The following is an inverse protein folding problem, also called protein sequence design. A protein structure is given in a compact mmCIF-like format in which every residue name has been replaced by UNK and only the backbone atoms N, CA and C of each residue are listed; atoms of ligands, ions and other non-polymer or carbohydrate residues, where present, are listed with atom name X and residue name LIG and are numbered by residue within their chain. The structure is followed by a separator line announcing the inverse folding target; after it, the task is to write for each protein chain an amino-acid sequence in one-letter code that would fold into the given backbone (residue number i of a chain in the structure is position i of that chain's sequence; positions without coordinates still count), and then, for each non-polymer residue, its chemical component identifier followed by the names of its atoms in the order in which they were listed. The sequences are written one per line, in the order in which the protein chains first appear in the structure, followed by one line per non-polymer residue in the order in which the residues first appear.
data_IF_984651213170
#
_entry.id   IF_984651213170
#
_cell.length_a   1.000
_cell.length_b   1.000
_cell.length_c   1.000
_cell.angle_alpha   90.00
_cell.angle_beta   90.00
_cell.angle_gamma   90.00
#
_symmetry.space_group_name_H-M   'P 1'
#
loop_
_entity.id
_entity.type
_entity.pdbx_description
1 polymer ?
#
# COMPACT_ATOMS: atom_id res chain seq x y z
N UNK A 1 -60.34 44.76 37.62
CA UNK A 1 -60.08 43.64 38.51
C UNK A 1 -59.73 42.84 37.32
N UNK A 2 -61.06 42.27 36.56
CA UNK A 2 -61.11 41.45 35.31
C UNK A 2 -60.01 41.74 34.16
N UNK A 3 -59.59 43.40 33.81
CA UNK A 3 -58.61 43.36 33.24
C UNK A 3 -57.13 43.75 32.78
N UNK A 4 -57.24 43.67 34.64
CA UNK A 4 -55.79 43.79 35.69
C UNK A 4 -55.42 41.98 34.85
N UNK A 5 -56.09 40.99 35.57
CA UNK A 5 -55.87 39.28 35.45
C UNK A 5 -55.70 39.23 34.08
N UNK A 6 -56.18 39.83 32.99
CA UNK A 6 -56.00 39.59 31.42
C UNK A 6 -55.10 40.06 30.96
N UNK A 7 -54.31 41.30 31.47
CA UNK A 7 -53.58 41.93 31.15
C UNK A 7 -51.68 40.95 31.77
N UNK A 8 -52.21 40.41 33.04
CA UNK A 8 -51.32 39.59 33.41
C UNK A 8 -50.95 37.98 32.94
N UNK A 9 -51.78 37.85 32.98
CA UNK A 9 -52.00 36.57 31.89
C UNK A 9 -51.33 36.48 30.29
N UNK A 10 -51.95 37.38 29.43
CA UNK A 10 -51.16 37.57 28.17
C UNK A 10 -49.43 37.91 28.77
N UNK A 11 -49.11 38.77 29.30
CA UNK A 11 -47.78 39.27 29.66
C UNK A 11 -47.07 37.53 30.41
N UNK A 12 -47.53 36.88 30.93
CA UNK A 12 -47.41 35.56 31.47
C UNK A 12 -47.35 34.45 30.23
N UNK A 13 -47.82 34.77 29.27
CA UNK A 13 -48.27 33.57 27.65
C UNK A 13 -46.81 34.30 26.70
N UNK A 14 -46.71 35.61 26.80
CA UNK A 14 -45.74 36.12 26.02
C UNK A 14 -44.29 35.37 26.42
N UNK A 15 -44.29 35.62 28.04
CA UNK A 15 -42.94 35.32 28.64
C UNK A 15 -42.25 33.66 28.27
N UNK A 16 -43.77 33.02 28.27
CA UNK A 16 -43.64 31.69 28.18
C UNK A 16 -43.10 31.08 26.74
N UNK A 17 -43.46 31.77 25.75
CA UNK A 17 -43.58 31.66 24.29
C UNK A 17 -41.94 32.34 23.98
N UNK A 18 -41.78 33.14 24.86
CA UNK A 18 -39.97 33.76 24.11
C UNK A 18 -39.30 32.28 25.09
N UNK A 19 -39.51 31.86 25.91
CA UNK A 19 -39.08 31.15 27.06
C UNK A 19 -38.84 29.55 25.80
N UNK A 20 -40.00 29.24 25.49
CA UNK A 20 -39.98 28.07 24.79
C UNK A 20 -39.45 28.51 23.43
N UNK A 21 -39.37 29.46 22.26
CA UNK A 21 -38.29 29.78 21.54
C UNK A 21 -36.78 29.78 21.65
N UNK A 22 -36.28 30.02 23.02
CA UNK A 22 -34.75 30.07 23.22
C UNK A 22 -35.06 28.69 23.95
N UNK A 23 -35.56 27.76 24.24
CA UNK A 23 -35.62 26.27 24.71
C UNK A 23 -35.09 25.45 23.34
N UNK A 24 -36.22 26.14 22.30
CA UNK A 24 -36.44 25.01 21.26
C UNK A 24 -35.06 25.67 20.02
N UNK A 25 -34.56 26.91 20.22
CA UNK A 25 -33.34 27.13 19.07
C UNK A 25 -31.92 26.25 19.99
N UNK A 26 -32.04 26.70 21.15
CA UNK A 26 -30.83 25.41 21.87
C UNK A 26 -30.98 24.31 21.75
N UNK A 27 -32.35 23.21 21.55
CA UNK A 27 -32.27 22.36 21.23
C UNK A 27 -31.87 21.79 19.93
N UNK A 28 -32.03 22.76 18.92
CA UNK A 28 -31.39 22.56 17.48
C UNK A 28 -30.11 22.49 17.63
N UNK A 29 -29.57 23.86 17.87
CA UNK A 29 -27.99 23.75 18.11
C UNK A 29 -27.57 22.31 18.66
N UNK A 30 -27.54 22.35 19.84
CA UNK A 30 -27.45 20.72 20.43
C UNK A 30 -27.55 19.23 19.88
N UNK A 31 -28.94 19.55 19.03
CA UNK A 31 -29.25 18.14 18.23
C UNK A 31 -27.93 18.34 16.75
N UNK A 32 -27.68 19.43 16.45
CA UNK A 32 -26.62 19.99 15.46
C UNK A 32 -25.16 19.49 15.84
N UNK A 33 -25.17 19.77 16.92
CA UNK A 33 -23.41 19.17 17.69
C UNK A 33 -23.41 17.56 17.66
N UNK A 34 -24.30 17.28 18.01
CA UNK A 34 -24.82 15.69 18.30
C UNK A 34 -24.56 14.86 16.91
N UNK A 35 -25.13 15.76 15.98
CA UNK A 35 -25.20 15.12 14.12
C UNK A 35 -23.82 15.64 13.80
N UNK A 36 -23.58 16.71 13.92
CA UNK A 36 -21.94 17.11 13.73
C UNK A 36 -20.85 15.84 14.00
N UNK A 37 -20.75 15.48 15.65
CA UNK A 37 -20.08 14.03 15.95
C UNK A 37 -20.33 13.07 15.70
N UNK A 38 -21.09 12.78 15.31
CA UNK A 38 -21.79 11.13 15.30
C UNK A 38 -21.20 11.08 13.09
N UNK A 39 -21.22 11.96 12.25
CA UNK A 39 -20.28 12.29 10.86
C UNK A 39 -18.86 11.80 11.23
N UNK A 40 -18.72 12.42 12.03
CA UNK A 40 -17.14 12.61 12.50
C UNK A 40 -16.38 11.44 12.59
N UNK A 41 -17.24 11.32 13.38
CA UNK A 41 -17.26 9.41 14.06
C UNK A 41 -16.99 8.59 12.87
N UNK A 42 -18.15 8.74 12.28
CA UNK A 42 -18.43 7.68 10.78
C UNK A 42 -17.22 7.37 10.38
N UNK A 43 -16.88 9.36 9.43
CA UNK A 43 -15.75 9.42 8.54
C UNK A 43 -14.36 9.01 9.31
N UNK A 44 -14.13 8.97 10.65
CA UNK A 44 -13.03 8.19 11.18
C UNK A 44 -12.76 6.70 10.78
N UNK A 45 -13.90 6.06 11.13
CA UNK A 45 -14.28 4.57 11.30
C UNK A 45 -14.17 4.02 10.00
N UNK A 46 -14.55 4.67 8.50
CA UNK A 46 -14.19 4.53 7.57
C UNK A 46 -13.14 4.88 6.99
N UNK A 47 -12.58 6.12 7.93
CA UNK A 47 -10.59 5.80 7.53
C UNK A 47 -10.10 5.15 7.91
N UNK A 48 -10.64 4.28 9.08
CA UNK A 48 -10.00 3.41 9.77
C UNK A 48 -9.69 1.71 9.45
N UNK A 49 -11.46 1.98 8.48
CA UNK A 49 -11.54 0.99 7.32
C UNK A 49 -10.39 0.92 6.50
N UNK A 50 -10.38 1.96 5.74
CA UNK A 50 -10.02 1.71 4.53
C UNK A 50 -8.51 1.88 4.59
N UNK A 51 -7.92 2.18 5.96
CA UNK A 51 -6.43 2.27 6.15
C UNK A 51 -6.07 0.72 6.25
N UNK A 52 -6.80 -0.04 7.23
CA UNK A 52 -7.37 -1.46 7.14
C UNK A 52 -6.68 -2.08 6.19
N UNK A 53 -8.07 -1.55 5.42
CA UNK A 53 -8.05 -2.59 3.88
C UNK A 53 -6.64 -2.15 2.94
N UNK A 54 -6.21 -0.97 3.14
CA UNK A 54 -5.15 -0.85 2.22
C UNK A 54 -3.67 -1.44 3.28
N UNK A 55 -3.44 -1.34 4.36
CA UNK A 55 -2.37 -2.33 5.00
C UNK A 55 -2.64 -4.03 4.63
N UNK A 56 -3.74 -4.21 4.80
CA UNK A 56 -3.89 -5.89 3.67
C UNK A 56 -3.49 -5.32 2.56
N UNK A 57 -3.57 -4.43 1.95
CA UNK A 57 -3.36 -4.54 0.35
C UNK A 57 -1.79 -3.95 0.03
N UNK A 58 -0.85 -3.98 1.16
CA UNK A 58 0.51 -3.61 0.87
C UNK A 58 0.99 -5.54 0.78
N UNK A 59 1.08 -5.81 -0.13
CA UNK A 59 1.22 -7.00 -0.91
C UNK A 59 2.98 -7.04 -0.15
N UNK A 60 3.05 -8.18 0.50
CA UNK A 60 4.28 -8.52 0.89
C UNK A 60 5.11 -8.60 -0.31
N UNK A 61 5.99 -7.04 -0.34
CA UNK A 61 6.65 -7.43 -1.21
C UNK A 61 8.05 -8.55 -1.11
N UNK A 62 7.60 -9.68 -1.91
CA UNK A 62 9.02 -10.96 -1.56
C UNK A 62 10.28 -10.34 -2.15
N UNK A 63 11.29 -10.37 -1.26
CA UNK A 63 12.38 -9.94 -1.91
C UNK A 63 13.83 -11.33 -1.78
N UNK A 64 14.25 -11.23 -2.86
CA UNK A 64 15.27 -12.94 -2.47
C UNK A 64 16.43 -12.48 -3.49
N UNK A 65 17.72 -12.75 -2.83
CA UNK A 65 18.68 -12.41 -3.58
C UNK A 65 19.56 -13.61 -4.60
N UNK A 66 19.50 -13.70 -5.44
CA UNK A 66 20.36 -14.75 -6.20
C UNK A 66 21.51 -14.34 -6.88
N UNK A 67 23.04 -15.55 -6.76
CA UNK A 67 23.94 -15.48 -7.17
C UNK A 67 23.84 -16.27 -8.33
N UNK A 68 24.45 -15.08 -9.47
CA UNK A 68 24.25 -16.07 -10.56
C UNK A 68 25.73 -15.90 -11.02
N UNK A 69 26.59 -17.15 -11.49
CA UNK A 69 27.84 -17.82 -11.65
C UNK A 69 28.02 -17.79 -13.26
N UNK A 70 28.74 -17.69 -14.18
CA UNK A 70 29.33 -18.32 -15.38
C UNK A 70 29.62 -17.09 -16.22
N UNK A 71 29.89 -17.46 -17.65
CA UNK A 71 30.73 -16.41 -18.62
C UNK A 71 29.33 -15.08 -18.80
N UNK A 72 29.01 -14.35 -17.97
CA UNK A 72 28.23 -13.41 -18.02
C UNK A 72 27.50 -12.43 -19.13
N UNK A 73 29.16 -12.06 -19.20
CA UNK A 73 29.21 -10.81 -20.46
C UNK A 73 29.73 -11.48 -21.61
N UNK A 74 30.69 -12.46 -22.05
CA UNK A 74 31.05 -13.13 -22.94
C UNK A 74 29.95 -13.54 -24.21
N UNK A 75 28.86 -13.78 -23.44
CA UNK A 75 27.54 -15.11 -23.97
C UNK A 75 26.42 -13.95 -23.91
N UNK A 76 26.06 -12.21 -23.70
CA UNK A 76 24.89 -11.89 -22.97
C UNK A 76 24.31 -12.72 -22.61
N UNK A 77 24.45 -13.66 -21.14
CA UNK A 77 23.82 -14.35 -20.79
C UNK A 77 23.32 -13.66 -19.04
N UNK A 78 23.94 -12.44 -18.74
CA UNK A 78 23.55 -11.26 -17.86
C UNK A 78 22.04 -10.78 -18.50
N UNK A 79 22.42 -10.31 -19.69
CA UNK A 79 21.63 -9.38 -20.38
C UNK A 79 20.07 -10.55 -20.20
N UNK A 80 20.39 -11.32 -21.14
CA UNK A 80 19.02 -12.55 -21.00
C UNK A 80 18.55 -12.91 -19.90
N UNK A 81 19.38 -13.03 -18.86
CA UNK A 81 18.90 -13.13 -17.60
C UNK A 81 18.17 -11.79 -16.77
N UNK A 82 18.50 -10.54 -17.40
CA UNK A 82 17.80 -9.53 -17.15
C UNK A 82 15.95 -9.33 -17.80
N UNK A 83 16.28 -9.84 -18.77
CA UNK A 83 15.16 -10.28 -19.84
C UNK A 83 13.81 -10.65 -19.33
N UNK A 84 14.19 -11.60 -18.63
CA UNK A 84 13.75 -12.99 -17.88
C UNK A 84 12.87 -12.34 -16.89
N UNK A 85 13.36 -11.86 -16.19
CA UNK A 85 13.30 -11.74 -14.80
C UNK A 85 12.28 -9.94 -14.98
N UNK A 86 12.50 -9.02 -15.96
CA UNK A 86 11.33 -8.37 -16.88
C UNK A 86 10.20 -8.76 -17.21
N UNK A 87 10.28 -9.59 -17.55
CA UNK A 87 9.16 -10.55 -18.55
C UNK A 87 8.04 -10.84 -17.72
N UNK A 88 8.75 -10.63 -16.05
CA UNK A 88 8.16 -11.84 -15.11
C UNK A 88 7.95 -10.37 -14.08
N UNK A 89 7.88 -9.03 -14.38
CA UNK A 89 7.28 -8.07 -13.71
C UNK A 89 7.96 -7.40 -12.71
N UNK A 90 9.25 -8.71 -12.37
CA UNK A 90 10.29 -8.33 -11.74
C UNK A 90 11.09 -7.18 -11.62
N UNK A 91 11.51 -6.63 -10.59
CA UNK A 91 12.36 -5.26 -10.22
C UNK A 91 13.98 -5.91 -9.80
N UNK A 92 14.75 -5.72 -10.56
CA UNK A 92 16.30 -6.32 -10.16
C UNK A 92 17.00 -5.01 -9.71
N UNK A 93 18.20 -5.56 -8.77
CA UNK A 93 18.75 -4.34 -8.20
C UNK A 93 20.07 -5.60 -8.29
N UNK A 94 21.21 -4.53 -8.39
CA UNK A 94 22.70 -5.28 -8.18
C UNK A 94 23.03 -5.30 -6.79
N UNK A 95 23.62 -6.49 -5.90
CA UNK A 95 24.07 -5.84 -4.47
C UNK A 95 24.98 -6.05 -4.40
N UNK A 96 26.17 -5.23 -4.75
CA UNK A 96 27.41 -5.08 -4.35
C UNK A 96 28.06 -4.91 -5.84
N UNK A 97 29.40 -4.92 -5.88
CA UNK A 97 29.99 -5.06 -6.97
C UNK A 97 30.23 -6.83 -7.95
N UNK A 98 30.51 -6.57 -9.20
CA UNK A 98 30.18 -7.66 -10.04
C UNK A 98 31.89 -8.08 -9.85
N UNK A 99 31.89 -9.29 -9.60
CA UNK A 99 33.14 -9.74 -9.73
C UNK A 99 33.62 -10.36 -10.80
N UNK A 100 33.91 -9.71 -11.27
CA UNK A 100 35.30 -10.32 -13.23
C UNK A 100 35.75 -11.28 -13.17
N UNK A 101 35.25 -12.44 -13.83
CA UNK A 101 36.59 -13.11 -14.43
C UNK A 101 37.62 -12.75 -15.08
N UNK A 102 39.17 -12.35 -14.70
CA UNK A 102 39.96 -11.28 -14.91
C UNK A 102 40.31 -12.03 -16.39
N UNK A 103 39.96 -12.94 -17.42
CA UNK A 103 39.95 -13.41 -18.49
C UNK A 103 38.92 -14.16 -19.43
N UNK A 104 38.71 -14.16 -20.25
CA UNK A 104 37.32 -14.86 -21.11
C UNK A 104 36.90 -16.08 -20.44
N UNK A 105 37.92 -16.90 -20.57
CA UNK A 105 37.68 -18.27 -19.67
C UNK A 105 37.37 -18.67 -18.63
N UNK A 106 37.44 -16.80 -17.63
CA UNK A 106 37.10 -17.40 -15.91
C UNK A 106 35.61 -16.81 -15.95
N UNK A 107 34.98 -17.58 -15.11
CA UNK A 107 33.83 -17.17 -14.69
C UNK A 107 33.43 -15.55 -13.72
N UNK A 108 32.43 -15.24 -14.35
CA UNK A 108 32.18 -13.67 -13.98
C UNK A 108 31.41 -14.21 -12.52
N UNK A 109 31.22 -13.20 -11.78
CA UNK A 109 29.75 -13.76 -10.65
C UNK A 109 29.20 -12.22 -10.12
N UNK A 110 27.41 -12.15 -9.93
CA UNK A 110 26.98 -10.85 -9.63
C UNK A 110 26.00 -11.64 -8.97
N UNK A 111 25.76 -10.83 -7.59
CA UNK A 111 24.25 -10.95 -7.05
C UNK A 111 23.11 -10.03 -7.59
N UNK A 112 22.48 -10.78 -7.83
CA UNK A 112 21.10 -9.77 -7.82
C UNK A 112 20.07 -9.95 -6.57
N UNK A 113 19.50 -8.74 -6.44
CA UNK A 113 18.30 -8.33 -5.77
C UNK A 113 16.64 -8.71 -6.48
N UNK A 114 16.14 -9.52 -6.14
CA UNK A 114 14.99 -9.08 -6.92
C UNK A 114 13.88 -9.23 -6.21
N UNK A 115 13.00 -7.90 -6.46
CA UNK A 115 12.06 -7.53 -5.59
C UNK A 115 10.61 -7.32 -6.75
N UNK A 116 9.10 -7.08 -6.05
CA UNK A 116 8.56 -6.75 -6.20
C UNK A 116 7.00 -8.00 -6.65
N UNK A 117 7.66 -9.32 -6.62
CA UNK A 117 6.77 -10.55 -6.89
C UNK A 117 5.87 -10.35 -5.64
N UNK A 118 4.69 -10.43 -6.38
CA UNK A 118 3.52 -10.90 -5.54
C UNK A 118 3.23 -11.81 -4.52
N UNK A 119 3.44 -13.10 -5.31
CA UNK A 119 3.53 -15.14 -5.09
C UNK A 119 4.93 -15.21 -4.95
N UNK A 120 5.11 -15.87 -3.85
CA UNK A 120 6.20 -16.82 -4.02
C UNK A 120 6.31 -17.79 -4.56
N UNK A 121 5.55 -18.72 -5.38
CA UNK A 121 5.33 -19.22 -6.82
C UNK A 121 6.19 -19.05 -7.72
N UNK A 122 5.78 -17.75 -7.91
CA UNK A 122 6.33 -16.75 -9.25
C UNK A 122 7.70 -16.54 -9.15
N UNK A 123 8.20 -16.12 -7.78
CA UNK A 123 9.48 -16.31 -7.31
C UNK A 123 10.26 -17.47 -7.45
N UNK A 124 9.99 -18.61 -7.64
CA UNK A 124 10.13 -20.04 -7.50
C UNK A 124 10.21 -20.39 -9.42
N UNK A 125 9.16 -19.58 -10.44
CA UNK A 125 9.31 -19.68 -11.25
C UNK A 125 10.51 -19.14 -12.23
N UNK A 126 10.46 -17.63 -11.32
CA UNK A 126 11.64 -17.19 -12.15
C UNK A 126 13.11 -17.55 -11.81
N UNK A 127 13.14 -18.00 -11.09
CA UNK A 127 14.72 -18.93 -10.14
C UNK A 127 14.70 -20.06 -11.21
N UNK A 128 13.62 -20.40 -11.82
CA UNK A 128 13.74 -21.92 -12.24
C UNK A 128 14.09 -21.67 -13.60
N UNK A 129 13.44 -20.36 -14.48
CA UNK A 129 13.85 -20.40 -16.12
C UNK A 129 15.13 -19.72 -15.98
N UNK A 130 15.44 -19.09 -15.15
CA UNK A 130 17.19 -18.35 -14.73
C UNK A 130 17.71 -19.46 -14.74
N UNK A 131 17.73 -20.61 -13.80
CA UNK A 131 18.58 -21.57 -14.09
C UNK A 131 18.91 -22.05 -15.72
N UNK A 132 17.59 -22.70 -16.16
CA UNK A 132 17.47 -23.09 -17.52
C UNK A 132 18.60 -22.29 -18.69
N UNK A 133 18.49 -21.36 -18.14
CA UNK A 133 19.34 -20.42 -19.42
C UNK A 133 21.03 -21.09 -19.11
N UNK A 134 21.55 -21.36 -17.58
CA UNK A 134 22.47 -22.33 -17.06
C UNK A 134 22.77 -23.40 -17.58
N UNK A 135 21.70 -24.12 -17.68
CA UNK A 135 21.75 -25.82 -17.63
C UNK A 135 21.57 -25.79 -19.73
N UNK A 136 21.42 -25.44 -20.39
CA UNK A 136 21.44 -25.24 -22.17
C UNK A 136 22.55 -25.30 -22.59
N UNK A 137 23.65 -24.62 -21.61
CA UNK A 137 25.01 -25.02 -21.82
C UNK A 137 25.98 -26.42 -22.18
N UNK A 138 26.08 -26.85 -23.78
CA UNK A 138 27.21 -28.18 -23.79
C UNK A 138 28.51 -27.32 -23.02
N UNK A 139 29.11 -28.49 -21.91
CA UNK A 139 30.16 -28.47 -21.48
C UNK A 139 31.35 -27.93 -23.22
N UNK A 140 32.06 -26.89 -22.41
CA UNK A 140 33.16 -26.18 -23.93
C UNK A 140 34.40 -27.79 -23.65
N UNK A 141 34.49 -28.01 -24.96
CA UNK A 141 35.01 -29.81 -25.37
C UNK A 141 36.27 -28.50 -25.53
N UNK A 142 37.50 -29.17 -24.90
CA UNK A 142 38.57 -28.52 -24.89
C UNK A 142 39.39 -28.34 -26.23
#
# INVERSE_FOLDING_TARGET
VKEYYMLQHRQKRDRLEVLRDVVQMRLEEAMADVNRSLHRRTVVEEAHRLQNRMEGMVSRNFTTTVRVTGHLYNRHLLERTLDVIEAHNATVRSVGEPILGGMRNIESTIVLQLSGVMEREKMEEIITDVRGLFDCEPALDD
#
